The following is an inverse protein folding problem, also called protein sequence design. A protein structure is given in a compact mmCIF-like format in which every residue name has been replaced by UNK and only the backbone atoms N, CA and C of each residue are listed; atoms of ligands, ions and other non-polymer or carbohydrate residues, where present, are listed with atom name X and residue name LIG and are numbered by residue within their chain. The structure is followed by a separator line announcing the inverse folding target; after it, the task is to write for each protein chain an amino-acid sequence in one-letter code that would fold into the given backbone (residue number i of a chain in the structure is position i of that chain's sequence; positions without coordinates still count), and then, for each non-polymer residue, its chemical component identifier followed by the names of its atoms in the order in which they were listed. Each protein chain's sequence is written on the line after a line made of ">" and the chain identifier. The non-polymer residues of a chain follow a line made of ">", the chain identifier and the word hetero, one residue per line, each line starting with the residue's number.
data_IF_758362471166
#
_entry.id   IF_758362471166
#
_cell.length_a   1.000
_cell.length_b   1.000
_cell.length_c   1.000
_cell.angle_alpha   90.00
_cell.angle_beta   90.00
_cell.angle_gamma   90.00
#
_symmetry.space_group_name_H-M   'P 1'
#
loop_
_entity.id
_entity.type
_entity.pdbx_description
1 polymer ?
#
# COMPACT_ATOMS: atom_id res chain seq x y z
N UNK A 1 24.34 11.64 8.01
CA UNK A 1 24.59 11.15 6.79
C UNK A 1 23.26 11.40 6.49
N UNK A 2 22.26 12.21 5.16
CA UNK A 2 20.90 12.03 4.66
C UNK A 2 20.99 10.61 4.19
N UNK A 3 19.92 10.06 4.78
CA UNK A 3 19.19 8.68 4.71
C UNK A 3 18.71 9.06 3.17
N UNK A 4 18.67 8.75 2.05
CA UNK A 4 18.21 8.73 0.99
C UNK A 4 16.71 8.17 0.72
N UNK A 5 16.13 9.03 0.93
CA UNK A 5 14.44 9.13 1.26
C UNK A 5 14.31 9.03 -0.60
N UNK A 6 14.16 7.65 -0.97
CA UNK A 6 13.28 7.70 -2.86
C UNK A 6 11.78 7.66 -2.87
N UNK A 7 11.25 8.75 -3.40
CA UNK A 7 9.60 8.64 -3.86
C UNK A 7 10.03 7.48 -4.87
N UNK A 8 9.18 6.36 -4.64
CA UNK A 8 8.60 5.20 -4.97
C UNK A 8 6.52 5.14 -5.18
N UNK A 9 6.64 4.95 -6.46
CA UNK A 9 5.48 4.55 -6.71
C UNK A 9 4.99 3.34 -6.32
N UNK A 10 4.00 3.04 -5.60
CA UNK A 10 3.77 1.86 -4.99
C UNK A 10 2.32 1.44 -6.06
N UNK A 11 2.38 0.12 -6.90
CA UNK A 11 0.99 -0.44 -7.58
C UNK A 11 0.07 -1.73 -6.69
N UNK A 12 -0.59 -1.41 -6.51
CA UNK A 12 -1.63 -2.87 -5.44
C UNK A 12 -2.53 -3.11 -6.86
N UNK A 13 -2.74 -4.81 -7.31
CA UNK A 13 -3.91 -5.13 -7.92
C UNK A 13 -4.92 -5.86 -7.07
N UNK A 14 -6.29 -5.72 -6.94
CA UNK A 14 -6.81 -6.49 -6.11
C UNK A 14 -8.21 -6.67 -6.72
N UNK A 15 -9.01 -7.87 -6.70
CA UNK A 15 -10.58 -8.28 -6.59
C UNK A 15 -11.28 -7.44 -5.48
N UNK A 16 -12.36 -6.80 -6.20
CA UNK A 16 -13.28 -5.91 -5.57
C UNK A 16 -14.48 -6.37 -6.06
N UNK A 17 -15.75 -6.27 -4.86
CA UNK A 17 -17.19 -6.39 -5.92
C UNK A 17 -17.59 -4.87 -6.16
N UNK A 18 -17.34 -4.16 -4.80
CA UNK A 18 -17.44 -2.64 -4.64
C UNK A 18 -16.24 -1.52 -5.12
N UNK A 19 -16.50 -1.47 -6.09
CA UNK A 19 -15.25 -0.76 -6.89
C UNK A 19 -15.12 0.53 -5.78
N UNK A 20 -16.06 1.51 -6.23
CA UNK A 20 -16.36 3.19 -5.58
C UNK A 20 -15.75 2.72 -4.59
N UNK A 21 -16.60 1.89 -2.92
CA UNK A 21 -15.66 1.82 -2.07
C UNK A 21 -14.09 1.80 -1.62
N UNK A 22 -13.67 1.41 -2.76
CA UNK A 22 -12.27 0.70 -2.73
C UNK A 22 -11.49 1.56 -3.23
N UNK A 23 -11.87 2.43 -4.21
CA UNK A 23 -11.28 2.91 -5.06
C UNK A 23 -11.45 4.81 -4.44
N UNK A 24 -12.08 4.96 -3.48
CA UNK A 24 -12.44 6.35 -3.13
C UNK A 24 -11.06 7.17 -3.09
N UNK A 25 -9.72 6.74 -2.29
CA UNK A 25 -9.07 7.43 -1.73
C UNK A 25 -7.86 7.00 -2.38
N UNK A 26 -7.56 6.01 -3.59
CA UNK A 26 -6.83 5.95 -4.01
C UNK A 26 -6.32 5.94 -5.88
N UNK A 27 -5.53 6.28 -6.42
CA UNK A 27 -5.37 6.41 -7.86
C UNK A 27 -5.58 5.34 -8.53
N UNK A 28 -6.80 5.18 -9.33
CA UNK A 28 -6.95 4.09 -9.95
C UNK A 28 -6.54 4.31 -10.84
N UNK A 29 -5.29 3.14 -11.68
CA UNK A 29 -4.76 3.53 -12.93
C UNK A 29 -5.22 2.17 -13.78
N UNK A 30 -5.97 1.09 -13.76
CA UNK A 30 -6.65 0.27 -14.32
C UNK A 30 -7.99 -0.47 -13.51
N UNK A 31 -8.99 -0.72 -14.39
CA UNK A 31 -9.72 -1.33 -13.74
C UNK A 31 -10.92 -2.27 -14.70
N UNK A 32 -11.09 -3.80 -14.60
CA UNK A 32 -11.35 -4.66 -15.26
C UNK A 32 -12.30 -5.38 -15.04
N UNK A 33 -13.78 -5.73 -15.16
CA UNK A 33 -14.63 -6.41 -14.78
C UNK A 33 -14.52 -8.20 -15.25
N UNK A 34 -14.52 -8.60 -14.11
CA UNK A 34 -14.13 -9.80 -14.18
C UNK A 34 -15.20 -10.81 -13.29
N UNK A 35 -15.27 -12.29 -13.56
CA UNK A 35 -16.18 -12.86 -12.86
C UNK A 35 -15.03 -14.10 -12.52
N UNK A 36 -14.89 -14.43 -10.85
CA UNK A 36 -14.32 -15.54 -10.11
C UNK A 36 -14.74 -16.32 -9.78
N UNK A 37 -14.40 -17.82 -9.53
CA UNK A 37 -15.22 -18.70 -8.60
C UNK A 37 -14.01 -18.56 -7.06
N UNK A 38 -15.18 -18.47 -6.04
CA UNK A 38 -14.27 -18.52 -4.92
C UNK A 38 -15.43 -19.04 -4.07
N UNK A 39 -14.87 -20.46 -3.50
CA UNK A 39 -15.09 -21.64 -2.54
C UNK A 39 -16.77 -22.20 -3.40
N UNK A 40 -16.27 -22.63 -5.21
CA UNK A 40 -17.27 -23.07 -5.83
C UNK A 40 -18.59 -22.06 -6.51
N UNK A 41 -18.61 -20.99 -5.85
CA UNK A 41 -19.41 -19.74 -5.86
C UNK A 41 -18.81 -19.06 -7.14
N UNK A 42 -19.94 -18.63 -8.13
CA UNK A 42 -19.05 -17.33 -8.89
C UNK A 42 -19.51 -16.02 -8.36
N UNK A 43 -18.48 -15.59 -8.63
CA UNK A 43 -18.65 -13.92 -8.25
C UNK A 43 -18.36 -13.21 -9.49
N UNK A 44 -19.15 -11.85 -9.65
CA UNK A 44 -18.88 -10.65 -10.50
C UNK A 44 -18.31 -9.75 -9.86
N UNK A 45 -17.60 -9.20 -10.17
CA UNK A 45 -16.93 -7.95 -9.54
C UNK A 45 -15.55 -7.22 -10.14
N UNK A 46 -14.48 -6.88 -9.85
CA UNK A 46 -13.47 -6.33 -10.67
C UNK A 46 -12.15 -6.14 -10.10
N UNK A 47 -11.18 -6.61 -11.16
CA UNK A 47 -9.53 -6.14 -11.09
C UNK A 47 -9.32 -4.85 -11.34
N UNK A 48 -9.03 -4.44 -10.04
CA UNK A 48 -8.77 -3.35 -9.80
C UNK A 48 -7.20 -2.99 -9.71
N UNK A 49 -6.54 -1.91 -10.24
CA UNK A 49 -4.88 -1.73 -10.32
C UNK A 49 -5.28 -0.01 -9.75
N UNK A 50 -4.01 -0.39 -8.29
CA UNK A 50 -4.28 1.31 -7.97
C UNK A 50 -2.55 2.03 -7.81
N UNK A 51 -2.35 3.11 -7.98
CA UNK A 51 -1.03 3.46 -7.35
C UNK A 51 -1.00 4.49 -6.30
N UNK A 52 -0.25 4.60 -5.44
CA UNK A 52 0.12 5.05 -4.45
C UNK A 52 1.52 5.60 -4.36
N UNK A 53 1.64 6.88 -4.48
CA UNK A 53 3.39 7.47 -4.04
C UNK A 53 3.60 7.32 -2.54
N UNK A 54 4.74 6.16 -2.15
CA UNK A 54 5.20 5.81 -1.18
C UNK A 54 6.75 6.71 -0.99
N UNK A 55 7.60 7.23 0.26
CA UNK A 55 8.52 7.42 0.81
C UNK A 55 8.99 6.13 0.81
N UNK A 56 10.25 5.33 0.47
CA UNK A 56 10.75 4.46 1.25
C UNK A 56 11.98 4.46 1.42
N UNK A 57 11.94 4.70 3.15
CA UNK A 57 13.26 4.76 4.14
C UNK A 57 14.04 3.08 3.91
N UNK A 58 15.49 3.38 3.16
CA UNK A 58 15.83 2.10 3.58
C UNK A 58 16.58 2.34 5.08
N UNK A 59 15.83 1.89 5.91
CA UNK A 59 16.85 1.87 7.49
C UNK A 59 17.76 1.02 7.81
N UNK A 60 19.43 1.64 7.86
CA UNK A 60 20.13 0.62 7.83
C UNK A 60 19.87 -0.22 9.34
N UNK A 61 20.66 -1.50 9.31
CA UNK A 61 21.11 -2.16 10.53
C UNK A 61 21.39 -1.30 11.10
N UNK A 62 22.58 -0.29 11.36
CA UNK A 62 23.09 0.68 12.56
C UNK A 62 21.80 1.72 12.55
N UNK A 63 21.03 2.52 12.22
CA UNK A 63 19.96 2.90 12.13
C UNK A 63 19.22 2.08 13.51
N UNK A 64 18.56 0.67 13.35
CA UNK A 64 17.48 -0.29 13.63
C UNK A 64 18.42 -0.54 15.19
N UNK A 65 19.47 -0.67 15.47
CA UNK A 65 20.22 -0.89 16.70
C UNK A 65 20.57 0.05 17.50
N UNK A 66 20.76 1.33 17.02
CA UNK A 66 20.58 2.77 17.83
C UNK A 66 19.44 3.20 18.04
N UNK A 67 18.29 2.34 18.50
CA UNK A 67 17.45 2.74 19.22
C UNK A 67 17.54 4.30 20.15
N UNK A 68 17.15 5.46 19.13
CA UNK A 68 16.98 6.48 20.31
C UNK A 68 16.49 6.64 21.47
N UNK A 69 17.04 6.98 22.83
CA UNK A 69 17.07 6.83 23.92
C UNK A 69 15.41 7.15 23.75
N UNK A 70 13.94 7.01 24.25
CA UNK A 70 12.94 8.01 24.45
C UNK A 70 13.32 8.49 25.50
N UNK A 71 13.22 10.38 24.77
CA UNK A 71 13.29 11.19 25.55
C UNK A 71 12.10 11.48 26.19
N UNK A 72 12.97 11.18 27.83
CA UNK A 72 11.62 11.30 28.84
C UNK A 72 11.15 12.56 28.56
N UNK A 73 9.89 12.99 28.11
CA UNK A 73 9.19 13.69 28.98
C UNK A 73 9.24 14.11 30.80
N UNK A 74 9.30 15.37 30.90
CA UNK A 74 9.56 15.48 32.20
C UNK A 74 8.08 15.93 32.72
N UNK A 75 7.87 14.91 33.93
CA UNK A 75 6.72 15.24 34.52
C UNK A 75 6.60 16.74 34.91
#
# INVERSE_FOLDING_TARGET
>A
MEGKEKGTTRRHTFFCINKERHTASSKVIDAQRKEINVFGRWVRGWIVTTEEPVIDKDISLDESTHRAMPHRDPE
#
